data_IF_017659591314
#
_entry.id   IF_017659591314
#
_cell.length_a   1.000
_cell.length_b   1.000
_cell.length_c   1.000
_cell.angle_alpha   90.00
_cell.angle_beta   90.00
_cell.angle_gamma   90.00
#
_symmetry.space_group_name_H-M   'P 1'
#
loop_
_entity.id
_entity.type
_entity.pdbx_description
1 polymer ?
#
# COMPACT_ATOMS: atom_id res chain seq x y z
N UNK A 1 -33.10 -41.69 -12.77
CA UNK A 1 -32.24 -41.83 -11.67
C UNK A 1 -32.05 -40.89 -11.21
N UNK A 2 -32.96 -40.75 -10.19
CA UNK A 2 -32.87 -39.39 -8.89
C UNK A 2 -31.91 -39.66 -8.70
N UNK A 3 -31.20 -37.76 -8.59
CA UNK A 3 -29.83 -37.39 -7.91
C UNK A 3 -30.13 -37.89 -6.44
N UNK A 4 -29.30 -38.92 -5.94
CA UNK A 4 -28.27 -39.48 -4.33
C UNK A 4 -28.22 -37.87 -3.84
N UNK A 5 -28.75 -37.78 -3.39
CA UNK A 5 -28.44 -36.34 -2.25
C UNK A 5 -28.02 -37.15 -0.80
N UNK A 6 -26.76 -37.27 -0.77
CA UNK A 6 -26.20 -37.23 -0.03
C UNK A 6 -26.38 -37.04 1.34
N UNK A 7 -26.95 -37.51 2.28
CA UNK A 7 -27.05 -37.02 3.78
C UNK A 7 -25.77 -36.88 4.10
N UNK A 8 -25.23 -36.04 4.41
CA UNK A 8 -23.50 -35.68 4.58
C UNK A 8 -23.63 -35.88 5.89
N UNK A 9 -24.19 -35.42 6.63
CA UNK A 9 -23.91 -35.36 8.37
C UNK A 9 -23.93 -36.30 8.88
N UNK A 10 -24.56 -38.14 8.62
CA UNK A 10 -24.50 -39.59 9.35
C UNK A 10 -23.20 -40.01 8.76
N UNK A 11 -22.66 -40.53 9.89
CA UNK A 11 -21.44 -41.30 9.62
C UNK A 11 -20.99 -42.28 10.65
N UNK A 12 -20.11 -43.71 10.46
CA UNK A 12 -19.77 -44.47 11.45
C UNK A 12 -18.38 -44.53 11.50
N UNK A 13 -17.45 -44.10 12.47
CA UNK A 13 -16.45 -43.98 13.04
C UNK A 13 -15.92 -44.93 13.93
N UNK A 14 -15.32 -46.35 13.87
CA UNK A 14 -14.66 -47.39 14.39
C UNK A 14 -16.46 -48.41 14.87
N UNK A 15 -17.74 -48.16 14.16
CA UNK A 15 -18.83 -48.98 14.62
C UNK A 15 -19.48 -47.83 15.69
N UNK A 16 -19.21 -46.92 16.07
CA UNK A 16 -20.13 -45.62 16.65
C UNK A 16 -20.48 -45.05 15.57
N UNK A 17 -22.23 -44.62 15.53
CA UNK A 17 -22.26 -43.73 14.61
C UNK A 17 -22.61 -42.49 15.47
N UNK A 18 -22.04 -41.35 14.15
CA UNK A 18 -21.72 -39.98 14.61
C UNK A 18 -22.68 -39.23 13.67
N UNK A 19 -23.41 -38.30 13.88
CA UNK A 19 -23.85 -37.30 13.09
C UNK A 19 -23.37 -36.04 13.56
N UNK A 20 -22.82 -34.99 12.77
CA UNK A 20 -21.96 -33.98 13.03
C UNK A 20 -23.23 -32.84 12.98
N UNK A 21 -24.25 -32.75 12.58
CA UNK A 21 -26.27 -32.13 12.87
C UNK A 21 -26.10 -31.78 14.51
N UNK A 22 -25.49 -33.27 14.94
CA UNK A 22 -25.98 -33.22 16.90
C UNK A 22 -24.71 -33.09 17.70
N UNK A 23 -23.77 -32.92 16.54
CA UNK A 23 -22.50 -32.52 17.57
C UNK A 23 -22.28 -31.46 18.67
N UNK A 24 -22.17 -31.75 20.02
CA UNK A 24 -22.22 -30.50 20.84
C UNK A 24 -21.53 -29.48 20.41
N UNK A 25 -22.85 -28.16 19.86
CA UNK A 25 -22.34 -26.97 19.57
C UNK A 25 -22.93 -26.97 18.26
N UNK A 26 -22.45 -25.26 17.72
CA UNK A 26 -23.34 -25.05 16.23
C UNK A 26 -21.81 -25.87 15.31
N UNK A 27 -22.63 -26.75 14.72
CA UNK A 27 -21.63 -27.46 13.65
C UNK A 27 -20.80 -26.35 12.47
N UNK A 28 -19.25 -26.31 12.18
CA UNK A 28 -19.17 -25.48 11.46
C UNK A 28 -19.47 -25.42 10.14
N UNK A 29 -19.20 -24.86 9.10
CA UNK A 29 -19.88 -24.65 8.19
C UNK A 29 -19.62 -25.71 6.55
N UNK A 30 -18.25 -27.09 7.21
CA UNK A 30 -18.26 -27.79 6.69
C UNK A 30 -19.46 -28.62 5.68
N UNK A 31 -20.23 -28.95 6.83
CA UNK A 31 -21.56 -29.43 6.16
C UNK A 31 -21.94 -29.24 4.82
N UNK A 32 -21.78 -27.84 4.31
CA UNK A 32 -22.12 -27.69 2.73
C UNK A 32 -21.28 -28.05 1.78
N UNK A 33 -20.42 -28.93 2.05
CA UNK A 33 -19.20 -29.55 1.33
C UNK A 33 -19.61 -30.66 0.35
N UNK A 34 -19.63 -30.13 -0.91
CA UNK A 34 -20.11 -31.15 -2.27
C UNK A 34 -19.12 -31.25 -3.18
N UNK A 35 -18.12 -30.73 -2.63
CA UNK A 35 -16.75 -31.30 -3.42
C UNK A 35 -16.82 -30.86 -4.70
N UNK A 36 -17.80 -29.80 -5.43
CA UNK A 36 -17.80 -29.45 -6.42
C UNK A 36 -17.42 -28.28 -6.86
N UNK A 37 -17.69 -27.36 -5.98
CA UNK A 37 -17.90 -26.36 -6.18
C UNK A 37 -16.95 -25.54 -5.66
N UNK A 38 -15.69 -25.23 -6.22
CA UNK A 38 -14.38 -24.26 -5.49
C UNK A 38 -14.12 -22.93 -5.39
N UNK A 39 -13.10 -22.26 -4.82
CA UNK A 39 -12.49 -21.01 -5.23
C UNK A 39 -13.60 -19.60 -4.40
N UNK A 40 -14.45 -19.94 -3.41
CA UNK A 40 -15.62 -19.26 -3.47
C UNK A 40 -15.17 -18.45 -2.23
N UNK A 41 -15.23 -17.40 -2.74
CA UNK A 41 -15.29 -15.88 -1.61
C UNK A 41 -15.98 -16.16 -0.62
N UNK A 42 -16.96 -17.02 0.09
CA UNK A 42 -17.42 -17.03 0.94
C UNK A 42 -16.86 -17.83 1.61
N UNK A 43 -15.83 -18.81 1.15
CA UNK A 43 -15.04 -19.99 2.24
C UNK A 43 -14.32 -19.04 3.18
N UNK A 44 -13.55 -17.88 2.38
CA UNK A 44 -12.59 -16.73 3.52
C UNK A 44 -13.53 -17.01 4.47
N UNK A 45 -14.31 -16.78 5.00
CA UNK A 45 -15.23 -16.41 6.17
C UNK A 45 -14.85 -17.57 6.96
N UNK A 46 -14.18 -19.48 6.94
CA UNK A 46 -13.85 -20.30 7.69
C UNK A 46 -12.07 -19.97 8.00
N UNK A 47 -11.83 -19.52 6.83
CA UNK A 47 -10.22 -19.08 7.35
C UNK A 47 -9.51 -18.20 8.32
N UNK A 48 -8.40 -18.12 8.71
CA UNK A 48 -7.76 -17.13 9.93
C UNK A 48 -7.66 -16.37 9.04
N UNK A 49 -7.40 -15.00 9.65
CA UNK A 49 -7.06 -13.84 8.74
C UNK A 49 -5.91 -13.78 7.96
N UNK A 50 -4.72 -14.43 8.56
CA UNK A 50 -3.58 -14.32 8.18
C UNK A 50 -3.69 -15.66 7.06
N UNK A 51 -3.93 -16.13 6.91
CA UNK A 51 -4.71 -17.37 5.45
C UNK A 51 -5.47 -16.68 4.50
N UNK A 52 -6.58 -15.68 4.76
CA UNK A 52 -7.21 -14.66 3.90
C UNK A 52 -6.04 -13.55 3.34
N UNK A 53 -5.12 -13.41 4.20
CA UNK A 53 -4.27 -12.35 3.43
C UNK A 53 -3.07 -12.64 2.54
N UNK A 54 -2.74 -14.36 3.01
CA UNK A 54 -2.33 -15.17 2.21
C UNK A 54 -2.84 -15.03 0.38
N UNK A 55 -4.41 -15.45 0.67
CA UNK A 55 -5.04 -15.63 -0.88
C UNK A 55 -5.28 -14.25 -1.23
N UNK A 56 -5.83 -13.24 -0.31
CA UNK A 56 -5.90 -12.03 -1.13
C UNK A 56 -4.62 -11.42 -1.76
N UNK A 57 -3.69 -11.21 -0.86
CA UNK A 57 -2.31 -10.86 -1.20
C UNK A 57 -2.05 -11.56 -2.82
N UNK A 58 -2.15 -12.62 -3.07
CA UNK A 58 -1.56 -13.89 -4.28
C UNK A 58 -2.28 -13.10 -5.12
N UNK A 59 -3.86 -12.89 -5.28
CA UNK A 59 -4.59 -12.02 -5.95
C UNK A 59 -4.61 -11.16 -6.46
N UNK A 60 -3.90 -10.22 -5.64
CA UNK A 60 -3.61 -8.65 -6.32
C UNK A 60 -2.46 -8.70 -6.80
N UNK A 61 -1.38 -9.87 -6.73
CA UNK A 61 -0.32 -9.76 -7.24
C UNK A 61 -0.35 -10.34 -8.79
N UNK A 62 -1.68 -10.93 -9.17
CA UNK A 62 -1.75 -11.58 -10.62
C UNK A 62 -2.07 -11.36 -11.23
N UNK A 63 -1.07 -11.66 -12.63
CA UNK A 63 -0.77 -10.59 -13.57
C UNK A 63 -0.01 -9.43 -13.68
N UNK A 64 0.52 -9.29 -12.69
CA UNK A 64 1.60 -7.75 -12.37
C UNK A 64 2.83 -8.38 -12.67
N UNK A 65 3.84 -7.30 -13.94
CA UNK A 65 5.30 -7.51 -14.45
C UNK A 65 5.72 -6.59 -13.90
N UNK A 66 6.62 -6.33 -13.80
CA UNK A 66 8.03 -5.56 -13.15
C UNK A 66 8.96 -5.85 -14.34
N UNK A 67 9.03 -4.90 -15.54
CA UNK A 67 10.05 -4.88 -16.57
C UNK A 67 11.31 -3.54 -16.01
N UNK A 68 12.35 -4.18 -16.53
CA UNK A 68 13.50 -2.84 -16.72
C UNK A 68 14.01 -2.82 -18.04
N UNK A 69 14.41 -1.91 -18.32
CA UNK A 69 15.00 -1.82 -19.59
C UNK A 69 15.25 0.17 -19.88
N UNK A 70 16.57 -0.05 -20.33
CA UNK A 70 17.40 1.30 -20.64
C UNK A 70 17.45 1.44 -18.71
N UNK A 71 17.20 3.07 -18.85
CA UNK A 71 16.78 3.93 -17.27
C UNK A 71 15.45 3.64 -16.16
N UNK A 72 14.80 2.56 -17.51
CA UNK A 72 13.34 2.65 -16.88
C UNK A 72 12.94 1.53 -16.16
N UNK A 73 12.04 1.70 -15.02
CA UNK A 73 11.01 0.26 -15.02
C UNK A 73 9.67 0.76 -15.09
N UNK A 74 9.35 -0.20 -15.41
CA UNK A 74 7.66 -0.59 -15.91
C UNK A 74 6.83 -1.42 -14.96
N UNK A 75 6.14 -0.53 -13.91
CA UNK A 75 5.05 -1.81 -13.89
C UNK A 75 4.02 -1.82 -15.00
N UNK A 76 3.47 -3.03 -15.51
CA UNK A 76 2.28 -3.31 -16.16
C UNK A 76 1.61 -4.44 -15.33
N UNK A 77 0.18 -3.90 -15.91
CA UNK A 77 -0.94 -5.57 -15.45
C UNK A 77 -1.31 -6.23 -16.83
N UNK A 78 -1.24 -7.31 -16.70
CA UNK A 78 -2.10 -8.16 -18.04
C UNK A 78 -1.54 -7.82 -18.57
N UNK A 79 -0.39 -7.22 -19.36
CA UNK A 79 0.31 -6.90 -20.40
C UNK A 79 0.55 -5.06 -20.61
N UNK A 80 -0.48 -4.55 -20.05
CA UNK A 80 -0.37 -3.34 -19.72
C UNK A 80 0.52 -2.69 -19.13
N UNK A 81 1.05 -1.35 -19.53
CA UNK A 81 1.89 -0.37 -19.10
C UNK A 81 0.63 0.50 -18.22
N UNK A 82 1.24 0.10 -17.08
CA UNK A 82 0.46 1.32 -15.51
C UNK A 82 1.30 2.32 -15.26
N UNK A 83 2.61 1.98 -14.61
CA UNK A 83 3.43 3.10 -13.40
C UNK A 83 4.77 2.59 -14.51
N UNK A 84 5.45 3.55 -14.75
CA UNK A 84 6.47 3.79 -15.69
C UNK A 84 7.68 5.01 -14.80
N UNK A 85 8.53 4.30 -14.42
CA UNK A 85 9.56 5.10 -13.46
C UNK A 85 10.68 5.40 -14.27
N UNK A 86 11.69 6.56 -14.45
CA UNK A 86 13.20 6.70 -14.93
C UNK A 86 13.72 6.88 -14.08
N UNK A 87 15.31 6.27 -13.55
CA UNK A 87 16.25 6.79 -12.99
C UNK A 87 16.78 7.72 -12.55
N UNK A 88 17.04 8.17 -11.68
CA UNK A 88 17.65 9.75 -11.63
C UNK A 88 19.12 9.42 -11.89
N UNK A 89 19.73 10.39 -12.37
CA UNK A 89 21.33 10.57 -12.84
C UNK A 89 22.30 10.56 -11.60
N UNK A 90 23.25 10.70 -11.65
CA UNK A 90 24.02 10.88 -10.84
C UNK A 90 24.03 12.26 -10.10
N UNK A 91 24.40 13.36 -11.01
CA UNK A 91 24.04 14.71 -10.49
C UNK A 91 22.85 15.27 -9.94
N UNK A 92 21.57 14.17 -10.36
CA UNK A 92 20.26 14.46 -9.87
C UNK A 92 20.45 13.96 -8.33
N UNK A 93 21.16 13.11 -8.05
CA UNK A 93 21.71 12.00 -6.66
C UNK A 93 22.31 12.97 -6.21
N UNK A 94 23.50 13.77 -6.38
CA UNK A 94 24.38 13.91 -5.75
C UNK A 94 23.54 15.93 -5.06
N UNK A 95 22.63 16.47 -6.20
CA UNK A 95 21.96 17.59 -5.46
C UNK A 95 21.34 17.30 -4.54
N UNK A 96 20.45 16.15 -4.73
CA UNK A 96 19.37 15.57 -4.04
C UNK A 96 19.64 15.18 -2.65
N UNK A 97 21.22 14.44 -2.29
CA UNK A 97 21.85 14.19 -1.54
C UNK A 97 21.95 15.31 -0.86
N UNK A 98 22.35 17.07 -1.08
CA UNK A 98 22.51 18.18 -0.39
C UNK A 98 21.07 18.53 0.02
N UNK A 99 20.04 18.67 -0.71
CA UNK A 99 19.13 18.58 0.17
C UNK A 99 18.43 17.94 1.57
N UNK A 100 19.06 16.35 1.50
CA UNK A 100 18.77 15.43 2.70
C UNK A 100 19.97 16.18 3.46
N UNK A 101 20.95 16.54 3.43
CA UNK A 101 22.03 17.17 4.43
C UNK A 101 21.57 17.93 4.50
N UNK A 102 20.75 19.35 3.86
CA UNK A 102 20.49 20.75 4.50
C UNK A 102 19.22 20.48 5.19
N UNK A 103 18.07 18.95 5.27
CA UNK A 103 17.01 18.96 6.41
C UNK A 103 18.25 18.69 7.59
N UNK A 104 18.86 17.69 7.20
CA UNK A 104 19.55 16.70 8.51
C UNK A 104 20.20 17.88 9.78
N UNK A 105 21.15 19.22 8.97
CA UNK A 105 21.59 20.42 9.36
C UNK A 105 20.47 21.07 10.49
N UNK A 106 19.51 21.41 9.55
CA UNK A 106 18.16 21.75 9.98
C UNK A 106 18.08 21.50 11.43
N UNK A 107 18.07 20.16 11.06
CA UNK A 107 17.04 19.22 12.62
C UNK A 107 18.30 19.00 13.46
N UNK A 108 19.12 18.60 13.39
CA UNK A 108 20.29 19.01 14.20
C UNK A 108 20.87 20.57 14.79
N UNK A 109 19.81 21.96 14.39
CA UNK A 109 20.10 23.16 15.10
C UNK A 109 19.77 23.07 16.65
N UNK A 110 20.24 23.87 17.39
CA UNK A 110 19.69 24.18 18.62
C UNK A 110 18.70 24.81 19.13
N UNK A 111 18.16 24.87 17.70
CA UNK A 111 16.87 26.22 17.88
C UNK A 111 15.96 25.41 17.71
N UNK A 112 14.53 25.28 18.19
CA UNK A 112 13.16 24.43 18.22
C UNK A 112 13.70 23.20 18.54
N UNK A 113 14.45 22.73 19.73
CA UNK A 113 14.93 20.78 19.88
C UNK A 113 13.82 20.62 20.62
N UNK A 114 12.40 21.06 21.15
CA UNK A 114 11.61 20.33 21.62
C UNK A 114 10.45 19.33 20.62
N UNK A 115 10.65 20.16 19.28
CA UNK A 115 10.30 20.16 17.86
C UNK A 115 10.83 19.08 17.29
N UNK A 116 12.25 19.21 17.48
CA UNK A 116 12.90 18.28 16.94
C UNK A 116 12.90 16.86 17.47
N UNK A 117 12.60 16.86 18.75
CA UNK A 117 12.17 15.53 19.65
C UNK A 117 11.12 14.73 19.06
N UNK A 118 10.21 15.64 19.07
CA UNK A 118 8.72 14.94 18.67
C UNK A 118 8.75 14.17 17.64
N UNK A 119 9.47 15.00 16.66
CA UNK A 119 9.37 14.46 14.99
C UNK A 119 10.76 13.51 15.27
N UNK A 120 11.63 13.32 15.59
CA UNK A 120 11.87 12.07 16.05
C UNK A 120 11.16 10.89 16.56
N UNK A 121 10.85 11.15 17.69
CA UNK A 121 9.69 10.15 18.16
C UNK A 121 8.93 9.81 16.93
N UNK A 122 8.17 10.93 16.42
CA UNK A 122 7.55 10.12 15.44
C UNK A 122 8.02 9.30 14.16
N UNK A 123 9.37 9.60 13.43
CA UNK A 123 9.72 9.19 12.57
C UNK A 123 9.82 7.57 13.28
N UNK A 124 10.53 7.16 14.84
CA UNK A 124 10.75 5.96 15.17
C UNK A 124 9.86 5.26 15.17
N UNK A 125 8.61 5.62 15.46
CA UNK A 125 6.98 5.17 15.34
C UNK A 125 6.66 4.59 14.42
N UNK A 126 7.21 5.52 12.94
CA UNK A 126 6.58 5.30 11.80
C UNK A 126 8.26 4.47 11.05
N UNK A 127 8.56 3.39 11.83
CA UNK A 127 9.37 2.54 10.93
C UNK A 127 9.23 1.24 11.05
N UNK A 128 7.87 0.69 11.82
CA UNK A 128 7.04 -0.43 11.65
C UNK A 128 5.87 0.37 10.62
N UNK A 129 5.06 -0.46 9.95
CA UNK A 129 3.78 -0.09 9.47
C UNK A 129 2.92 0.88 10.20
N UNK A 130 2.53 2.05 10.20
CA UNK A 130 2.15 2.96 11.02
C UNK A 130 0.66 3.33 11.72
N UNK A 131 0.46 1.81 11.63
CA UNK A 131 -1.27 1.63 11.76
C UNK A 131 -1.91 2.25 13.12
N UNK A 132 -1.01 2.77 14.33
CA UNK A 132 -1.03 4.17 14.88
C UNK A 132 -1.81 5.22 14.62
N UNK A 133 -1.08 5.78 13.62
CA UNK A 133 -1.53 7.09 12.64
C UNK A 133 -2.90 7.14 12.23
N UNK A 134 -3.03 5.83 11.16
CA UNK A 134 -4.44 5.70 10.56
C UNK A 134 -5.29 5.97 11.74
N UNK A 135 -5.34 4.93 12.94
CA UNK A 135 -6.23 4.97 14.18
C UNK A 135 -6.20 6.14 15.12
N UNK A 136 -5.31 7.52 15.06
CA UNK A 136 -5.39 8.61 15.55
C UNK A 136 -6.06 9.49 14.63
N UNK A 137 -6.63 8.99 13.02
CA UNK A 137 -7.35 9.97 12.16
C UNK A 137 -8.86 9.37 12.50
N UNK A 138 -8.99 8.11 12.41
CA UNK A 138 -9.82 7.12 12.06
C UNK A 138 -10.37 6.15 13.20
N UNK A 139 -12.04 6.13 14.17
CA UNK A 139 -12.05 4.86 15.00
C UNK A 139 -11.79 3.90 14.59
N UNK A 140 -10.87 3.63 13.96
CA UNK A 140 -9.77 1.94 13.40
C UNK A 140 -9.96 1.69 15.26
N UNK A 141 -10.13 0.13 15.24
CA UNK A 141 -9.57 -0.59 16.37
C UNK A 141 -9.50 -2.36 15.78
N UNK A 142 -8.95 -2.89 15.86
CA UNK A 142 -8.64 -4.71 15.50
C UNK A 142 -9.92 -5.58 16.00
N UNK A 143 -10.57 -4.77 17.41
CA UNK A 143 -11.57 -5.50 17.92
C UNK A 143 -13.44 -4.81 17.31
N UNK A 144 -13.32 -3.64 16.68
CA UNK A 144 -13.95 -2.80 16.12
C UNK A 144 -13.87 -3.12 15.02
N UNK A 145 -12.94 -2.87 13.95
CA UNK A 145 -12.88 -3.00 12.74
C UNK A 145 -11.98 -3.98 12.39
N UNK A 146 -12.27 -5.26 12.52
CA UNK A 146 -11.01 -6.23 12.33
C UNK A 146 -10.71 -6.40 10.84
N UNK A 147 -11.81 -6.10 9.94
CA UNK A 147 -11.99 -6.78 8.25
C UNK A 147 -10.96 -5.03 7.83
N UNK A 148 -11.32 -3.92 8.14
CA UNK A 148 -10.82 -2.80 7.77
C UNK A 148 -8.74 -3.38 7.80
N UNK A 149 -8.37 -3.73 9.54
CA UNK A 149 -7.40 -3.98 9.77
C UNK A 149 -6.89 -4.84 8.45
N UNK A 150 -7.63 -5.74 8.47
CA UNK A 150 -7.27 -6.51 7.18
C UNK A 150 -6.92 -6.43 5.61
N UNK A 151 -7.63 -5.46 5.71
CA UNK A 151 -7.74 -4.88 4.14
C UNK A 151 -6.31 -3.85 4.37
N UNK A 152 -6.17 -3.48 5.13
CA UNK A 152 -5.18 -2.27 5.52
C UNK A 152 -3.81 -2.84 5.76
N UNK A 153 -3.77 -4.48 6.20
CA UNK A 153 -2.65 -5.24 5.85
C UNK A 153 -2.54 -5.99 4.65
N UNK A 154 -3.36 -6.26 3.98
CA UNK A 154 -3.34 -6.53 2.30
C UNK A 154 -2.92 -5.81 1.58
N UNK A 155 -3.32 -4.82 2.21
CA UNK A 155 -2.79 -3.27 0.98
C UNK A 155 -1.43 -2.77 1.40
N UNK A 156 -0.77 -3.49 2.55
CA UNK A 156 0.53 -3.01 3.21
C UNK A 156 1.45 -4.06 2.33
N UNK A 157 1.13 -5.16 2.26
CA UNK A 157 1.96 -6.14 1.75
C UNK A 157 1.96 -6.13 0.71
N UNK A 158 0.91 -5.91 0.00
CA UNK A 158 0.67 -5.82 -1.45
C UNK A 158 1.65 -4.74 -2.47
N UNK A 159 1.51 -3.41 -1.56
CA UNK A 159 2.35 -2.35 -1.68
C UNK A 159 3.96 -2.59 -1.26
N UNK A 160 4.31 -3.20 -0.68
CA UNK A 160 5.78 -3.81 0.03
C UNK A 160 6.43 -4.58 -1.26
N UNK A 161 5.48 -5.71 -1.69
CA UNK A 161 6.07 -6.48 -2.85
C UNK A 161 6.42 -6.19 -4.14
N UNK A 162 5.48 -4.75 -4.03
CA UNK A 162 5.46 -4.13 -5.88
C UNK A 162 6.71 -3.28 -5.24
N UNK A 163 6.89 -2.13 -4.43
CA UNK A 163 7.62 -1.28 -4.20
C UNK A 163 9.26 -2.31 -4.34
N UNK A 164 9.40 -3.04 -3.18
CA UNK A 164 10.84 -3.77 -3.69
C UNK A 164 10.96 -4.48 -4.84
N UNK A 165 10.03 -4.84 -5.58
CA UNK A 165 10.14 -5.75 -6.88
C UNK A 165 10.73 -3.89 -8.00
N UNK A 166 10.42 -2.73 -7.86
CA UNK A 166 10.45 -1.85 -8.25
C UNK A 166 11.68 -1.53 -8.07
N UNK A 167 12.49 -1.70 -6.82
CA UNK A 167 13.72 -1.28 -6.39
C UNK A 167 14.75 -2.12 -6.57
N UNK A 168 14.20 -3.48 -7.10
CA UNK A 168 15.32 -3.98 -7.98
C UNK A 168 15.66 -3.78 -9.21
N UNK A 169 14.33 -3.56 -10.17
CA UNK A 169 14.48 -3.29 -11.16
C UNK A 169 15.21 -1.52 -11.34
N UNK A 170 15.13 -1.06 -10.55
CA UNK A 170 15.72 0.28 -10.93
C UNK A 170 17.42 0.72 -10.20
N UNK A 171 17.61 -0.29 -8.81
CA UNK A 171 18.96 -0.17 -8.12
C UNK A 171 19.44 0.74 -7.74
N UNK A 172 18.29 1.91 -7.24
CA UNK A 172 19.47 3.21 -6.58
C UNK A 172 19.62 3.52 -5.64
N UNK A 173 21.29 4.02 -5.61
CA UNK A 173 21.67 3.90 -3.92
C UNK A 173 21.36 5.22 -3.56
N UNK A 174 21.61 5.10 -1.68
CA UNK A 174 20.81 5.71 -0.97
C UNK A 174 21.65 6.94 -0.78
N UNK A 175 20.86 8.07 -0.05
CA UNK A 175 21.34 8.80 0.54
C UNK A 175 22.98 8.81 1.34
N UNK A 176 23.21 8.17 2.07
CA UNK A 176 24.35 8.25 2.77
C UNK A 176 25.57 8.02 1.65
N UNK A 177 25.30 6.84 1.06
CA UNK A 177 26.30 6.82 -0.40
C UNK A 177 26.47 7.40 -1.13
N UNK A 178 26.00 8.70 -1.57
CA UNK A 178 25.91 10.03 -1.88
C UNK A 178 26.56 11.33 -1.52
N UNK A 179 26.49 11.21 -0.07
CA UNK A 179 27.55 12.21 0.94
C UNK A 179 27.45 11.89 2.27
N UNK A 180 28.73 11.74 2.75
CA UNK A 180 29.45 11.36 3.64
C UNK A 180 28.54 11.60 4.88
N UNK A 181 28.88 13.03 4.90
CA UNK A 181 27.86 13.81 6.34
C UNK A 181 26.41 13.58 6.86
N UNK A 182 26.04 12.41 5.94
CA UNK A 182 24.61 12.20 5.59
C UNK A 182 24.45 10.94 6.64
N UNK A 183 24.31 11.22 7.99
CA UNK A 183 23.79 10.27 9.39
C UNK A 183 22.35 9.93 9.42
N UNK A 184 22.10 8.03 9.04
CA UNK A 184 20.80 8.16 9.09
C UNK A 184 20.48 7.68 10.37
N UNK A 185 18.86 7.97 10.41
CA UNK A 185 18.46 8.51 12.09
C UNK A 185 17.80 6.79 12.35
N UNK A 186 18.08 5.93 11.44
CA UNK A 186 17.45 4.74 11.75
C UNK A 186 17.96 3.68 11.14
N UNK A 187 18.80 2.38 11.20
CA UNK A 187 19.22 1.36 10.15
C UNK A 187 18.43 1.56 9.25
N UNK A 188 19.56 1.91 7.88
CA UNK A 188 19.10 1.77 6.59
C UNK A 188 18.47 0.77 5.98
N UNK A 189 17.76 0.53 5.21
CA UNK A 189 17.17 -0.90 4.87
C UNK A 189 18.38 -1.24 4.14
N UNK A 190 18.86 -2.57 3.87
CA UNK A 190 19.19 -3.20 2.79
C UNK A 190 19.26 -3.27 1.23
N UNK A 191 18.58 -2.50 0.63
CA UNK A 191 17.92 -2.27 -0.71
C UNK A 191 17.82 -0.73 -1.04
N UNK A 192 17.73 -0.69 -2.44
CA UNK A 192 17.70 0.25 -3.03
C UNK A 192 16.55 1.84 -2.64
N UNK A 193 16.90 2.55 -3.03
CA UNK A 193 16.32 4.18 -2.33
C UNK A 193 15.17 4.26 -3.04
N UNK A 194 15.38 3.99 -4.20
CA UNK A 194 13.80 4.40 -5.11
C UNK A 194 12.79 3.32 -6.00
N UNK A 195 11.49 3.56 -5.77
CA UNK A 195 11.14 4.51 -4.72
C UNK A 195 10.86 4.49 -3.67
N UNK A 196 10.20 5.50 -2.72
CA UNK A 196 10.45 5.46 -1.62
C UNK A 196 9.41 4.20 -0.82
N UNK A 197 9.66 2.95 -0.57
CA UNK A 197 8.72 2.12 0.27
C UNK A 197 7.78 2.90 1.32
N UNK A 198 7.72 3.42 2.33
CA UNK A 198 7.05 4.41 3.11
C UNK A 198 5.86 5.30 2.54
N UNK A 199 6.40 5.71 1.56
CA UNK A 199 5.65 7.05 0.38
C UNK A 199 4.66 6.19 -0.01
N UNK A 200 4.58 4.91 -0.83
CA UNK A 200 3.54 4.51 -1.31
C UNK A 200 2.67 3.78 -0.32
N UNK A 201 3.58 2.71 0.33
CA UNK A 201 2.42 2.38 1.35
C UNK A 201 1.36 3.19 1.83
N UNK A 202 2.07 4.12 2.42
CA UNK A 202 1.08 4.92 2.94
C UNK A 202 0.00 6.12 2.03
N UNK A 203 0.31 6.20 1.48
CA UNK A 203 -0.69 6.22 0.32
C UNK A 203 -1.06 5.70 -0.35
N UNK A 204 -1.00 4.39 -0.48
CA UNK A 204 -2.09 3.37 -1.01
C UNK A 204 -2.81 3.00 0.34
N UNK A 205 -2.55 3.01 1.15
CA UNK A 205 -3.71 2.80 2.64
C UNK A 205 -4.45 3.92 2.40
N UNK A 206 -3.91 5.22 2.53
CA UNK A 206 -4.52 6.24 3.03
C UNK A 206 -5.66 6.29 1.95
N UNK A 207 -5.80 6.28 0.69
CA UNK A 207 -6.64 6.48 -0.70
C UNK A 207 -7.52 5.07 -0.70
N UNK A 208 -6.95 3.77 -0.34
CA UNK A 208 -7.84 3.05 0.02
C UNK A 208 -9.01 3.17 1.04
N UNK A 209 -8.61 3.76 2.26
CA UNK A 209 -9.63 4.11 3.31
C UNK A 209 -10.59 4.96 2.76
N UNK A 210 -10.00 6.13 2.37
CA UNK A 210 -10.73 7.21 2.05
C UNK A 210 -11.52 6.80 0.90
N UNK A 211 -11.40 5.65 -0.12
CA UNK A 211 -12.96 5.40 -0.54
C UNK A 211 -13.49 4.26 -0.19
N UNK A 212 -12.80 3.66 1.26
CA UNK A 212 -13.84 2.73 1.72
C UNK A 212 -14.55 3.37 2.66
N UNK A 213 -14.50 4.54 3.08
CA UNK A 213 -15.21 5.42 3.81
C UNK A 213 -15.88 6.40 3.28
N UNK A 214 -16.32 6.21 1.66
CA UNK A 214 -17.12 7.29 1.03
C UNK A 214 -18.48 6.82 0.78
N UNK A 215 -19.48 7.49 1.24
CA UNK A 215 -20.87 7.42 1.14
C UNK A 215 -21.14 6.90 -0.41
N UNK A 216 -20.39 7.78 -1.85
CA UNK A 216 -20.11 7.25 -2.82
C UNK A 216 -18.51 7.05 -3.00
N UNK A 217 -18.54 5.68 -2.81
CA UNK A 217 -16.83 5.39 -2.98
C UNK A 217 -16.39 5.92 -4.65
N UNK A 218 -17.21 6.41 -5.59
CA UNK A 218 -17.19 7.02 -6.75
C UNK A 218 -16.78 8.28 -6.64
N UNK A 219 -17.51 9.35 -6.00
CA UNK A 219 -17.02 10.76 -5.59
C UNK A 219 -15.88 10.55 -5.07
N UNK A 220 -14.71 11.43 -5.71
CA UNK A 220 -13.66 12.31 -5.40
C UNK A 220 -13.97 13.63 -4.79
N UNK A 221 -13.83 14.05 -3.38
CA UNK A 221 -14.36 15.04 -2.94
C UNK A 221 -12.96 15.69 -2.62
N UNK A 222 -12.90 16.68 -3.96
CA UNK A 222 -11.60 17.65 -3.96
C UNK A 222 -11.42 18.51 -3.69
N UNK A 223 -11.90 18.68 -2.72
CA UNK A 223 -12.38 20.27 -2.02
C UNK A 223 -11.98 20.64 -0.67
N UNK A 224 -11.63 19.40 0.37
CA UNK A 224 -11.30 19.64 1.59
C UNK A 224 -9.92 18.87 2.14
N UNK A 225 -9.24 19.79 2.57
CA UNK A 225 -7.90 18.88 3.01
C UNK A 225 -8.81 17.58 3.66
N UNK A 226 -7.81 16.23 3.35
CA UNK A 226 -7.65 15.07 3.74
C UNK A 226 -6.73 14.82 4.48
N UNK A 227 -7.08 14.54 5.57
CA UNK A 227 -5.84 14.11 6.67
C UNK A 227 -5.41 12.91 6.60
N UNK A 228 -5.46 12.04 5.71
CA UNK A 228 -5.12 10.91 5.20
C UNK A 228 -3.70 11.13 4.44
N UNK A 229 -4.42 12.02 3.06
CA UNK A 229 -3.14 12.60 2.62
C UNK A 229 -2.17 13.05 3.25
N UNK A 230 -2.69 13.94 4.08
CA UNK A 230 -1.00 15.01 4.92
C UNK A 230 -0.50 13.63 5.75
N UNK A 231 -0.89 13.01 6.00
CA UNK A 231 -0.68 11.69 6.95
C UNK A 231 0.66 10.97 5.97
N UNK A 232 -0.07 10.54 4.94
CA UNK A 232 0.97 10.09 3.67
C UNK A 232 2.00 10.88 3.25
N UNK A 233 1.68 12.03 2.99
CA UNK A 233 3.10 12.99 2.98
C UNK A 233 3.80 13.40 4.22
N UNK A 234 3.06 13.04 5.63
CA UNK A 234 4.19 13.89 6.33
C UNK A 234 5.19 12.44 6.53
N UNK A 235 4.31 11.21 6.58
CA UNK A 235 5.10 10.29 6.74
C UNK A 235 6.22 10.15 5.42
N UNK A 236 6.23 10.38 4.69
CA UNK A 236 7.37 10.23 3.70
C UNK A 236 8.04 11.37 3.29
N UNK A 237 7.72 12.48 4.07
CA UNK A 237 9.02 13.82 4.55
C UNK A 237 9.35 13.06 6.00
N UNK A 238 9.08 12.78 6.47
CA UNK A 238 9.95 11.81 7.72
C UNK A 238 10.91 11.19 7.53
N UNK A 239 10.62 10.37 6.36
CA UNK A 239 11.78 9.77 5.64
C UNK A 239 12.87 10.35 5.14
N UNK A 240 13.13 11.58 4.23
CA UNK A 240 14.01 12.55 3.92
C UNK A 240 14.40 13.24 4.88
N UNK A 241 13.83 13.18 5.88
CA UNK A 241 14.84 13.92 7.03
C UNK A 241 15.39 12.91 8.09
N UNK A 242 15.10 11.83 8.01
CA UNK A 242 15.33 10.29 8.78
C UNK A 242 16.87 10.24 7.85
N UNK A 243 17.25 10.94 6.58
CA UNK A 243 18.17 10.67 5.57
C UNK A 243 18.54 9.33 4.87
N UNK A 244 17.08 9.02 4.55
CA UNK A 244 16.80 7.56 4.00
C UNK A 244 16.62 7.65 2.48
N UNK A 245 15.67 8.66 2.03
CA UNK A 245 15.24 8.68 1.16
C UNK A 245 15.57 10.30 0.59
N UNK A 246 15.72 9.85 -0.86
CA UNK A 246 16.14 11.48 -1.60
C UNK A 246 14.28 12.00 -1.81
N UNK A 247 14.35 13.32 -1.91
CA UNK A 247 12.71 13.77 -2.25
C UNK A 247 12.10 12.82 -3.45
N UNK A 248 12.94 12.87 -4.10
CA UNK A 248 12.58 12.42 -5.87
C UNK A 248 11.69 10.71 -5.33
N UNK A 249 12.54 10.09 -4.41
CA UNK A 249 12.05 8.95 -4.02
C UNK A 249 10.62 8.81 -3.15
N UNK A 250 10.04 10.20 -3.02
CA UNK A 250 8.88 10.30 -2.43
C UNK A 250 7.74 10.58 -3.46
N UNK A 251 7.94 11.46 -4.26
CA UNK A 251 7.65 11.88 -5.12
C UNK A 251 7.14 10.44 -6.29
N UNK A 252 8.04 9.68 -6.33
CA UNK A 252 7.81 8.08 -7.54
C UNK A 252 6.82 7.22 -6.42
N UNK A 253 7.04 7.45 -5.10
CA UNK A 253 6.64 6.57 -3.96
C UNK A 253 5.10 6.97 -4.16
N UNK A 254 4.43 8.41 -3.91
CA UNK A 254 2.99 8.75 -3.77
C UNK A 254 2.69 8.20 -5.51
N UNK A 255 3.09 8.28 -6.49
CA UNK A 255 2.80 7.94 -7.92
C UNK A 255 2.36 6.73 -8.21
N UNK A 256 2.95 6.43 -7.48
CA UNK A 256 2.85 4.22 -7.47
C UNK A 256 2.18 3.65 -6.60
N UNK A 257 1.84 4.42 -4.94
CA UNK A 257 0.69 3.97 -4.07
C UNK A 257 -0.73 4.59 -4.84
N UNK A 258 -0.70 5.94 -5.49
CA UNK A 258 -1.94 6.08 -6.05
C UNK A 258 -2.44 4.93 -6.71
N UNK A 259 -1.59 4.32 -7.72
CA UNK A 259 -2.31 3.37 -8.96
C UNK A 259 -2.06 2.65 -8.13
N UNK A 260 -1.41 1.57 -7.06
CA UNK A 260 -1.63 0.58 -6.49
C UNK A 260 -2.68 0.74 -6.05
N UNK A 261 -3.50 1.34 -4.95
CA UNK A 261 -4.80 2.03 -4.21
C UNK A 261 -5.95 1.95 -5.14
N UNK A 262 -5.61 2.44 -6.86
CA UNK A 262 -6.70 2.74 -7.00
C UNK A 262 -7.01 1.27 -7.92
N UNK A 263 -5.54 0.49 -8.02
CA UNK A 263 -5.79 -0.68 -8.35
C UNK A 263 -6.66 -1.88 -7.42
N UNK A 264 -6.21 -1.92 -6.38
CA UNK A 264 -7.13 -2.43 -4.84
C UNK A 264 -8.16 -1.54 -5.01
N UNK A 265 -8.76 -0.83 -5.22
CA UNK A 265 -10.16 -0.49 -5.05
C UNK A 265 -10.73 -1.18 -6.45
N UNK A 266 -10.06 -0.75 -7.72
CA UNK A 266 -10.39 -1.41 -8.80
C UNK A 266 -11.02 -3.25 -8.66
N UNK A 267 -10.04 -3.46 -8.13
CA UNK A 267 -10.47 -5.00 -7.68
C UNK A 267 -11.37 -5.66 -6.63
N UNK A 268 -11.92 -4.81 -6.14
CA UNK A 268 -13.05 -4.68 -5.09
C UNK A 268 -14.25 -4.36 -5.44
N UNK A 269 -14.07 -3.43 -6.63
CA UNK A 269 -15.88 -2.75 -6.78
C UNK A 269 -15.91 -2.47 -8.49
N UNK A 270 -14.98 -2.65 -9.13
CA UNK A 270 -14.47 -2.50 -10.96
C UNK A 270 -14.34 -1.27 -11.09
N UNK A 271 -13.44 -0.68 -10.96
CA UNK A 271 -13.05 0.98 -11.65
C UNK A 271 -11.69 1.10 -12.00
N UNK A 272 -11.26 1.70 -12.76
CA UNK A 272 -9.91 2.02 -13.93
C UNK A 272 -9.45 2.89 -12.57
N UNK A 273 -8.45 2.19 -12.68
CA UNK A 273 -6.98 2.21 -12.34
C UNK A 273 -6.32 3.72 -13.06
N UNK A 274 -5.91 5.08 -12.20
CA UNK A 274 -5.01 6.29 -13.44
C UNK A 274 -3.58 5.55 -13.44
N UNK A 275 -3.17 5.40 -15.13
CA UNK A 275 -1.88 5.11 -15.04
C UNK A 275 -0.72 6.25 -15.08
N UNK A 276 0.61 6.33 -14.69
CA UNK A 276 1.17 7.55 -15.17
C UNK A 276 2.98 7.04 -14.70
N UNK A 277 3.44 8.71 -14.61
CA UNK A 277 5.08 7.65 -15.21
C UNK A 277 5.34 8.92 -14.56
N UNK A 278 6.57 9.06 -13.85
CA UNK A 278 7.50 10.09 -13.51
C UNK A 278 8.95 9.71 -14.24
N UNK A 279 9.73 10.72 -14.42
CA UNK A 279 11.51 10.84 -14.89
C UNK A 279 12.43 11.62 -14.01
N UNK A 280 12.51 11.01 -12.86
CA UNK A 280 13.23 11.09 -11.98
C UNK A 280 14.70 11.76 -12.59
N UNK A 281 15.23 11.58 -14.24
CA UNK A 281 16.33 12.29 -14.56
C UNK A 281 16.21 13.64 -14.52
N UNK A 282 15.07 14.43 -14.57
CA UNK A 282 14.28 15.37 -15.29
C UNK A 282 14.19 16.42 -13.76
N UNK A 283 14.13 15.86 -12.22
CA UNK A 283 13.76 16.34 -11.32
C UNK A 283 14.67 17.61 -11.17
N UNK A 284 15.49 17.71 -10.92
CA UNK A 284 16.25 19.24 -10.98
C UNK A 284 15.88 20.43 -11.17
N UNK A 285 15.61 20.15 -13.01
CA UNK A 285 14.77 21.35 -13.63
C UNK A 285 13.34 21.53 -13.40
N UNK A 286 12.86 20.51 -12.91
CA UNK A 286 11.56 21.04 -12.36
C UNK A 286 11.44 21.57 -10.77
N UNK A 287 12.66 21.49 -10.57
CA UNK A 287 13.15 22.11 -8.96
C UNK A 287 11.65 21.58 -7.93
N UNK A 288 12.49 20.26 -7.37
CA UNK A 288 12.43 19.49 -6.60
C UNK A 288 12.84 19.89 -5.33
N UNK A 289 12.66 20.70 -4.71
CA UNK A 289 13.90 21.35 -3.30
C UNK A 289 13.16 21.29 -2.21
N UNK A 290 12.10 20.62 -2.61
CA UNK A 290 11.40 20.54 -1.31
C UNK A 290 9.90 19.31 -1.50
N UNK A 291 10.24 18.39 -0.19
CA UNK A 291 9.14 17.95 0.18
C UNK A 291 7.70 18.24 0.98
N UNK A 292 7.86 19.76 0.64
CA UNK A 292 6.51 20.60 1.49
C UNK A 292 5.36 20.69 0.79
N UNK A 293 4.24 20.21 0.75
CA UNK A 293 3.07 20.23 -0.05
C UNK A 293 2.06 21.55 0.77
N UNK A 294 3.05 22.43 1.41
CA UNK A 294 1.98 23.29 1.85
C UNK A 294 2.40 24.45 1.40
N UNK A 295 3.45 24.91 -0.05
CA UNK A 295 3.54 25.47 -1.03
C UNK A 295 1.97 25.41 -1.61
N UNK A 296 1.79 26.14 -2.04
CA UNK A 296 0.69 26.66 -3.14
C UNK A 296 0.57 26.14 -4.54
N UNK A 297 2.08 26.32 -4.70
CA UNK A 297 2.73 25.48 -6.07
C UNK A 297 2.79 24.29 -6.12
N UNK A 298 2.83 23.46 -5.39
CA UNK A 298 3.06 21.75 -5.59
C UNK A 298 1.71 20.84 -6.18
N UNK A 299 0.95 21.96 -6.98
CA UNK A 299 0.33 20.68 -7.99
C UNK A 299 1.42 19.87 -8.34
N UNK A 300 1.75 18.67 -8.21
CA UNK A 300 2.38 17.69 -8.44
C UNK A 300 2.34 17.69 -10.08
N UNK A 301 3.86 18.90 -10.74
CA UNK A 301 3.82 19.13 -12.03
C UNK A 301 4.90 18.15 -13.04
N UNK A 302 4.99 16.90 -12.13
CA UNK A 302 6.12 16.08 -12.41
C UNK A 302 5.78 14.73 -12.89
N UNK A 303 4.47 14.08 -12.42
CA UNK A 303 4.07 12.89 -12.46
C UNK A 303 3.15 13.31 -13.57
N UNK A 304 3.24 12.32 -14.70
CA UNK A 304 2.22 12.63 -15.83
C UNK A 304 1.04 11.73 -16.01
N UNK A 305 -0.01 11.88 -15.72
CA UNK A 305 -1.19 11.03 -16.20
C UNK A 305 -0.62 10.07 -17.89
N UNK A 306 -0.93 9.45 -17.47
CA UNK A 306 -0.92 8.78 -19.12
C UNK A 306 -1.94 7.77 -19.34
N UNK A 307 -2.63 8.01 -18.37
CA UNK A 307 -4.34 7.25 -19.65
C UNK A 307 -4.84 6.20 -18.01
N UNK A 308 -5.51 5.54 -18.31
CA UNK A 308 -6.50 4.58 -17.11
C UNK A 308 -6.32 3.54 -17.88
N UNK A 309 -6.73 2.56 -16.71
CA UNK A 309 -6.38 1.06 -16.91
C UNK A 309 -7.62 0.60 -16.50
N UNK A 310 -8.61 -0.41 -17.05
CA UNK A 310 -9.70 -1.05 -16.72
C UNK A 310 -9.19 -2.37 -15.73
N UNK A 311 -9.45 -2.16 -14.59
CA UNK A 311 -9.31 -3.25 -13.62
C UNK A 311 -10.48 -4.15 -13.36
N UNK A 312 -10.16 -5.84 -13.90
CA UNK A 312 -11.59 -6.84 -13.73
C UNK A 312 -11.33 -6.83 -11.29
N UNK A 313 -12.53 -6.81 -11.49
CA UNK A 313 -13.19 -7.71 -9.96
C UNK A 313 -12.31 -8.53 -9.48
N UNK A 314 -11.91 -8.70 -8.75
CA UNK A 314 -11.31 -10.38 -7.94
C UNK A 314 -12.21 -10.62 -6.77
N UNK A 315 -12.69 -11.81 -6.72
CA UNK A 315 -13.68 -12.06 -6.06
C UNK A 315 -13.15 -12.40 -4.18
N UNK A 316 -12.30 -12.73 -4.20
CA UNK A 316 -11.65 -12.64 -2.88
C UNK A 316 -11.42 -11.11 -2.21
N UNK A 317 -10.62 -10.33 -3.22
CA UNK A 317 -10.86 -9.00 -2.80
C UNK A 317 -11.67 -8.14 -2.40
N UNK A 318 -13.03 -8.58 -3.40
CA UNK A 318 -14.32 -7.80 -2.88
C UNK A 318 -15.25 -8.28 -1.57
N UNK A 319 -14.66 -9.48 -1.42
CA UNK A 319 -15.16 -9.75 -0.04
C UNK A 319 -14.75 -9.38 1.28
N UNK A 320 -13.61 -9.82 1.04
CA UNK A 320 -12.67 -8.47 2.37
C UNK A 320 -13.08 -6.86 1.83
N UNK A 321 -13.26 -6.56 1.08
CA UNK A 321 -13.46 -4.72 1.12
C UNK A 321 -15.53 -4.71 1.19
N UNK A 322 -16.07 -5.90 0.95
CA UNK A 322 -17.37 -5.68 1.23
C UNK A 322 -17.47 -5.79 2.97
N UNK A 323 -16.90 -6.83 3.76
CA UNK A 323 -16.59 -6.91 5.04
C UNK A 323 -15.91 -5.80 5.72
N UNK A 324 -15.04 -5.32 5.37
CA UNK A 324 -14.73 -3.77 5.44
C UNK A 324 -15.86 -2.79 5.90
N UNK A 325 -16.35 -2.61 4.53
CA UNK A 325 -17.54 -1.76 4.35
C UNK A 325 -18.64 -1.71 5.55
N UNK A 326 -18.98 -3.25 5.27
CA UNK A 326 -20.34 -2.92 6.33
C UNK A 326 -19.76 -2.60 7.85
N UNK A 327 -18.47 -3.10 8.53
CA UNK A 327 -17.84 -2.43 9.86
C UNK A 327 -18.56 -1.05 10.48
N UNK A 328 -18.28 0.03 8.74
CA UNK A 328 -18.67 1.72 8.67
C UNK A 328 -20.20 1.78 8.38
N UNK A 329 -21.14 1.19 8.60
CA UNK A 329 -22.84 0.76 8.22
C UNK A 329 -22.81 1.67 6.79
N UNK A 330 -21.94 1.10 5.63
CA UNK A 330 -22.35 0.79 4.37
C UNK A 330 -22.57 -0.28 3.90
#
# INVERSE_FOLDING_TARGET
MMPMVLDAARGTAAGVPYDVATAWGPAYPAAAFDGTAKDKPADLARWQPEVRLAVVGWDLREGLVVTAGGRQATLSVQGKAAVALTSPNLGVLQEQAGIVLSQQMRFRGEDDFDVHQLRQAEILMQVTPPMAFWSALLPLHPDRTPSTYELMQAVLGFASDVVLRVKQAIACPRPYEMHPDILPMVLTPGHGSFPSGHATEATAVSIVLAHLLSADPAAEHPQHRNPLRELAWRIARNRVIAGLHFPIDSTAGHLLGEFLAKYVVGCAIGRDAETGSFDASTAVAAGIRSTDPLSPASQQPECQATGALAVAVRPNVQWLWSKARTEWGY
#
